data_IF_679437655875
#
_entry.id   IF_679437655875
#
_cell.length_a   1.000
_cell.length_b   1.000
_cell.length_c   1.000
_cell.angle_alpha   90.00
_cell.angle_beta   90.00
_cell.angle_gamma   90.00
#
_symmetry.space_group_name_H-M   'P 1'
#
loop_
_entity.id
_entity.type
_entity.pdbx_description
1 polymer ?
#
# COMPACT_ATOMS: atom_id res chain seq x y z
N UNK A 1 11.78 -2.77 -3.96
CA UNK A 1 10.67 -1.73 -4.13
C UNK A 1 9.78 -2.09 -5.01
N UNK A 2 10.24 -1.42 -6.12
CA UNK A 2 9.15 -1.29 -6.97
C UNK A 2 9.36 -2.46 -8.47
N UNK A 3 8.11 -2.87 -8.54
CA UNK A 3 8.08 -4.20 -9.35
C UNK A 3 8.61 -3.24 -11.16
N UNK A 4 9.03 -4.29 -11.61
CA UNK A 4 9.67 -3.52 -13.02
C UNK A 4 8.36 -4.16 -14.65
N UNK A 5 8.73 -3.02 -14.58
CA UNK A 5 7.42 -2.87 -15.34
C UNK A 5 7.72 -1.52 -16.56
N UNK A 6 6.58 -1.63 -17.21
CA UNK A 6 7.24 -0.55 -18.44
C UNK A 6 6.36 0.47 -18.19
N UNK A 7 5.39 0.81 -16.85
CA UNK A 7 5.39 2.01 -16.42
C UNK A 7 6.23 2.63 -15.36
N UNK A 8 7.02 2.06 -14.96
CA UNK A 8 8.00 2.33 -14.13
C UNK A 8 8.91 3.02 -14.67
N UNK A 9 9.19 2.65 -15.71
CA UNK A 9 10.08 3.15 -16.72
C UNK A 9 10.02 4.43 -17.55
N UNK A 10 8.44 4.97 -17.50
CA UNK A 10 8.11 6.32 -17.94
C UNK A 10 7.98 7.20 -17.03
N UNK A 11 8.24 6.84 -15.59
CA UNK A 11 8.51 7.78 -14.67
C UNK A 11 9.91 8.70 -14.41
N UNK A 12 10.16 9.79 -14.18
CA UNK A 12 10.98 10.60 -14.25
C UNK A 12 11.79 9.92 -13.17
N UNK A 13 12.89 10.64 -12.59
CA UNK A 13 13.57 10.42 -11.09
C UNK A 13 13.04 10.73 -9.96
N UNK A 14 12.58 11.96 -10.29
CA UNK A 14 11.52 12.54 -8.81
C UNK A 14 10.11 11.29 -8.59
N UNK A 15 9.19 11.11 -9.86
CA UNK A 15 8.58 10.36 -9.81
C UNK A 15 8.77 9.04 -9.52
N UNK A 16 9.84 8.38 -9.30
CA UNK A 16 10.29 7.81 -9.28
C UNK A 16 10.64 7.26 -7.38
N UNK A 17 11.13 8.35 -6.93
CA UNK A 17 11.38 8.58 -5.40
C UNK A 17 9.99 8.66 -5.33
N UNK A 18 9.05 9.04 -5.65
CA UNK A 18 7.79 9.30 -4.87
C UNK A 18 7.02 8.18 -5.04
N UNK A 19 6.96 7.32 -5.89
CA UNK A 19 6.52 6.23 -6.00
C UNK A 19 7.00 4.87 -5.23
N UNK A 20 8.51 4.94 -5.21
CA UNK A 20 9.08 4.31 -3.65
C UNK A 20 8.03 4.52 -2.19
N UNK A 21 7.43 5.75 -2.03
CA UNK A 21 6.65 5.67 -1.01
C UNK A 21 5.78 4.77 -0.85
N UNK A 22 5.24 4.39 -2.03
CA UNK A 22 3.97 3.22 -1.85
C UNK A 22 4.75 1.99 -1.07
N UNK A 23 5.51 1.74 -1.67
CA UNK A 23 6.44 0.50 -1.14
C UNK A 23 6.61 0.64 0.48
N UNK A 24 7.58 1.60 0.84
CA UNK A 24 7.51 2.28 2.31
C UNK A 24 6.72 2.31 3.35
N UNK A 25 5.22 3.05 2.75
CA UNK A 25 3.72 2.41 3.12
C UNK A 25 3.81 1.74 3.55
N UNK A 26 3.77 0.70 2.58
CA UNK A 26 3.29 -0.81 2.86
C UNK A 26 4.23 -1.53 3.99
N UNK A 27 5.37 -0.98 3.99
CA UNK A 27 6.27 -1.68 5.00
C UNK A 27 6.42 -1.18 6.36
N UNK A 28 5.23 0.24 6.73
CA UNK A 28 5.04 0.41 7.81
C UNK A 28 3.83 -0.30 8.35
N UNK A 29 2.70 -0.93 6.97
CA UNK A 29 1.98 -1.47 7.53
C UNK A 29 1.84 -2.28 8.41
N UNK A 30 3.50 -3.19 7.31
CA UNK A 30 3.50 -4.38 7.55
C UNK A 30 4.24 -4.84 9.08
N UNK A 31 4.98 -3.20 9.62
CA UNK A 31 5.60 -3.21 10.68
C UNK A 31 4.60 -2.93 12.18
N UNK A 32 3.64 -2.13 12.00
CA UNK A 32 2.93 -1.68 12.80
C UNK A 32 1.53 -2.49 12.55
N UNK A 33 1.47 -3.13 11.57
CA UNK A 33 0.06 -3.90 11.87
C UNK A 33 -0.31 -4.58 13.39
N UNK A 34 -1.34 -4.95 14.05
CA UNK A 34 -1.50 -5.33 15.30
C UNK A 34 -2.92 -5.55 15.30
N UNK A 35 -3.49 -6.75 16.41
CA UNK A 35 -4.32 -7.51 16.43
C UNK A 35 -5.35 -6.69 16.41
N UNK A 36 -6.63 -6.49 16.02
CA UNK A 36 -7.87 -5.73 16.55
C UNK A 36 -8.01 -4.94 15.25
N UNK A 37 -8.95 -3.95 15.33
CA UNK A 37 -9.22 -2.98 13.95
C UNK A 37 -8.24 -2.24 13.48
N UNK A 38 -8.40 -2.60 12.19
CA UNK A 38 -7.28 -1.77 11.02
C UNK A 38 -7.76 -0.54 10.53
N UNK A 39 -8.30 -0.05 10.72
CA UNK A 39 -9.22 0.96 9.86
C UNK A 39 -8.06 2.66 10.25
N UNK A 40 -7.98 2.68 11.31
CA UNK A 40 -6.77 3.72 11.73
C UNK A 40 -5.50 3.51 11.37
N UNK A 41 -4.91 2.02 10.99
CA UNK A 41 -3.75 1.82 10.20
C UNK A 41 -3.93 2.15 8.72
N UNK A 42 -5.03 2.18 7.98
CA UNK A 42 -5.55 2.34 7.13
C UNK A 42 -5.01 3.70 6.49
N UNK A 43 -5.97 4.53 7.37
CA UNK A 43 -6.22 5.96 7.47
C UNK A 43 -4.97 6.43 7.41
N UNK A 44 -4.15 5.82 8.71
CA UNK A 44 -2.62 6.34 8.95
C UNK A 44 -2.24 6.50 7.09
N UNK A 45 -2.07 5.18 7.02
CA UNK A 45 -1.66 4.98 5.01
C UNK A 45 -1.84 5.91 4.30
N UNK A 46 -3.48 6.47 3.78
CA UNK A 46 -3.79 6.88 2.95
C UNK A 46 -3.37 8.59 3.47
N UNK A 47 -3.10 9.09 4.71
CA UNK A 47 -2.85 10.36 4.72
C UNK A 47 -0.49 10.20 4.30
N UNK A 48 -0.42 9.59 4.64
CA UNK A 48 1.19 9.18 4.10
C UNK A 48 1.27 9.37 2.86
N UNK A 49 0.20 8.76 2.02
CA UNK A 49 0.52 9.00 0.93
C UNK A 49 -0.18 10.42 -0.51
N UNK A 50 -1.22 10.23 0.54
CA UNK A 50 -1.56 12.01 0.07
C UNK A 50 -0.70 13.07 0.66
N UNK A 51 -0.28 13.00 1.36
CA UNK A 51 0.57 14.35 1.68
C UNK A 51 2.14 13.83 1.42
N UNK A 52 2.29 12.85 0.83
CA UNK A 52 3.54 12.94 -0.68
C UNK A 52 3.27 13.08 -1.46
N UNK A 53 1.67 13.24 -1.72
CA UNK A 53 1.40 13.81 -3.19
C UNK A 53 1.11 12.95 -4.34
N UNK A 54 0.37 12.03 -3.58
CA UNK A 54 -0.85 10.58 -4.29
C UNK A 54 -1.91 11.26 -4.30
N UNK A 55 -2.99 11.05 -5.35
CA UNK A 55 -4.01 10.61 -5.15
C UNK A 55 -4.70 8.94 -4.83
N UNK A 56 -4.90 8.86 -3.62
CA UNK A 56 -5.27 7.69 -3.58
C UNK A 56 -6.23 6.72 -3.76
N UNK A 57 -6.33 5.62 -4.85
CA UNK A 57 -7.62 5.35 -4.63
C UNK A 57 -7.71 4.19 -3.99
N UNK A 58 -6.86 3.46 -3.09
CA UNK A 58 -7.13 2.43 -2.29
C UNK A 58 -6.30 1.89 -1.62
N UNK A 59 -6.54 1.83 0.00
CA UNK A 59 -5.37 1.31 0.66
C UNK A 59 -5.91 0.06 1.40
N UNK A 60 -5.95 -1.05 1.30
CA UNK A 60 -6.57 -2.35 1.37
C UNK A 60 -5.55 -3.12 2.81
N UNK A 61 -6.17 -3.91 3.39
CA UNK A 61 -4.89 -5.21 4.47
C UNK A 61 -6.35 -6.00 3.76
N UNK A 62 -6.39 -7.39 3.22
CA UNK A 62 -7.16 -8.15 2.76
C UNK A 62 -6.34 -9.51 3.08
N UNK A 63 -7.10 -10.91 2.99
CA UNK A 63 -6.80 -12.08 3.37
C UNK A 63 -6.26 -12.30 2.12
N UNK A 64 -4.61 -13.19 2.41
CA UNK A 64 -4.29 -13.59 1.32
C UNK A 64 -4.49 -14.55 0.38
N UNK A 65 -5.50 -15.27 0.82
CA UNK A 65 -6.21 -16.49 0.08
C UNK A 65 -7.44 -15.69 -0.57
N UNK A 66 -8.43 -15.39 -0.11
CA UNK A 66 -9.36 -14.83 -0.59
C UNK A 66 -9.85 -13.58 -0.98
N UNK A 67 -8.70 -12.63 -0.88
CA UNK A 67 -8.50 -11.18 -0.84
C UNK A 67 -9.50 -10.77 -0.32
N UNK A 68 -10.38 -10.86 0.51
CA UNK A 68 -11.37 -9.97 0.97
C UNK A 68 -10.80 -9.49 2.32
N UNK A 69 -11.06 -8.06 1.89
CA UNK A 69 -10.81 -7.25 2.55
C UNK A 69 -11.14 -7.94 4.63
N UNK A 70 -10.30 -7.04 5.52
CA UNK A 70 -9.55 -7.86 6.61
C UNK A 70 -10.51 -6.54 7.42
N UNK A 71 -11.63 -6.66 8.40
CA UNK A 71 -11.47 -5.46 9.01
C UNK A 71 -10.92 -5.27 10.04
N UNK A 72 -10.77 -6.55 11.34
CA UNK A 72 -9.89 -7.11 12.30
C UNK A 72 -9.41 -7.79 12.25
N UNK A 73 -8.26 -8.10 12.49
CA UNK A 73 -6.76 -9.12 12.24
C UNK A 73 -6.84 -9.89 13.53
N UNK A 74 -7.04 -10.97 13.50
CA UNK A 74 -6.93 -12.31 15.04
C UNK A 74 -5.04 -12.60 14.92
N UNK A 75 -4.11 -11.65 14.20
CA UNK A 75 -2.70 -11.84 14.27
C UNK A 75 -2.58 -13.35 13.84
N UNK A 76 -2.99 -14.12 13.17
CA UNK A 76 -3.03 -15.42 12.49
C UNK A 76 -3.04 -15.28 11.26
N UNK A 77 -3.92 -14.50 11.04
CA UNK A 77 -4.05 -14.67 9.42
C UNK A 77 -3.38 -14.31 8.44
N UNK A 78 -3.11 -15.25 7.18
CA UNK A 78 -2.42 -14.59 6.32
C UNK A 78 -3.36 -13.40 5.81
N UNK A 79 -2.22 -12.57 5.69
CA UNK A 79 -2.92 -11.09 5.28
C UNK A 79 -1.74 -10.49 4.18
N UNK A 80 -2.54 -9.73 3.50
CA UNK A 80 -1.55 -8.84 2.36
C UNK A 80 -1.85 -7.69 2.24
N UNK A 81 -0.93 -6.64 2.13
CA UNK A 81 -1.54 -4.98 1.72
C UNK A 81 -1.37 -4.73 0.49
N UNK A 82 -2.77 -4.22 -0.32
CA UNK A 82 -3.01 -4.23 -1.54
C UNK A 82 -3.19 -2.05 -1.81
N UNK A 83 -2.33 -1.45 -2.35
CA UNK A 83 -2.38 -0.23 -2.62
C UNK A 83 -2.57 0.01 -4.04
N UNK A 84 -3.38 1.35 -4.42
CA UNK A 84 -3.94 1.48 -5.47
C UNK A 84 -3.71 3.22 -5.31
N UNK A 85 -2.67 4.14 -6.13
CA UNK A 85 -2.71 5.60 -6.06
C UNK A 85 -2.33 6.07 -7.17
N UNK A 86 -2.83 7.26 -7.77
CA UNK A 86 -2.40 7.94 -8.65
C UNK A 86 -1.14 8.98 -8.29
N UNK A 87 0.29 9.20 -9.31
CA UNK A 87 0.65 10.21 -9.29
C UNK A 87 1.05 10.72 -10.77
N UNK A 88 -0.10 11.67 -10.70
CA UNK A 88 0.04 12.57 -12.37
C UNK A 88 -1.12 11.64 -12.52
N UNK A 89 -1.24 11.58 -13.59
CA UNK A 89 -1.39 10.59 -14.84
C UNK A 89 -1.52 9.07 -14.95
N UNK A 90 -0.69 8.95 -13.99
CA UNK A 90 0.28 7.06 -13.54
C UNK A 90 -0.42 6.38 -12.36
N UNK A 91 -1.69 5.52 -12.83
CA UNK A 91 -1.99 4.64 -11.55
C UNK A 91 -1.10 3.60 -11.12
N UNK A 92 -0.31 3.96 -10.13
CA UNK A 92 0.66 2.85 -9.20
C UNK A 92 -0.19 1.79 -8.37
N UNK A 93 0.02 0.12 -8.54
CA UNK A 93 -0.35 -0.42 -8.09
C UNK A 93 0.59 -1.28 -7.58
N UNK A 94 0.46 -2.02 -6.17
CA UNK A 94 1.69 -2.41 -5.61
C UNK A 94 1.31 -3.47 -4.36
N UNK A 95 1.69 -4.70 -4.07
CA UNK A 95 1.30 -5.35 -2.70
C UNK A 95 2.58 -5.87 -2.34
N UNK A 96 1.95 -6.41 -0.90
CA UNK A 96 2.97 -6.85 -0.03
C UNK A 96 2.44 -7.62 0.57
N UNK A 97 2.98 -8.90 1.02
CA UNK A 97 2.48 -9.92 2.35
C UNK A 97 3.00 -9.46 3.46
N UNK A 98 2.18 -9.82 4.36
CA UNK A 98 2.28 -9.37 5.59
C UNK A 98 2.65 -10.29 6.34
N UNK A 99 2.00 -11.30 6.25
CA UNK A 99 2.78 -12.69 7.31
C UNK A 99 2.79 -13.35 5.99
#
# INVERSE_FOLDING_TARGET
GLAMSSRNLRLNETQRMTAVQIFKTMQMIKKEITTGNLNQLKQKAVKILTDAGFRVDYVEIADAGSLEPIIEWNGQQKAVTLVAAFLDDIRLIDNLAIT
#
